data_IF_711806819581
#
_entry.id   IF_711806819581
#
_cell.length_a   1.000
_cell.length_b   1.000
_cell.length_c   1.000
_cell.angle_alpha   90.00
_cell.angle_beta   90.00
_cell.angle_gamma   90.00
#
_symmetry.space_group_name_H-M   'P 1'
#
loop_
_entity.id
_entity.type
_entity.pdbx_description
1 polymer ?
#
# COMPACT_ATOMS: atom_id res chain seq x y z
N UNK A 1 -38.29 -19.06 14.64
CA UNK A 1 -39.11 -18.30 15.87
C UNK A 1 -40.39 -18.05 14.81
N UNK A 2 -41.41 -18.93 14.93
CA UNK A 2 -42.39 -18.68 13.94
C UNK A 2 -43.64 -18.21 15.59
N UNK A 3 -44.45 -16.83 15.83
CA UNK A 3 -45.11 -16.61 16.72
C UNK A 3 -46.81 -17.40 16.45
N UNK A 4 -47.10 -17.81 17.05
CA UNK A 4 -48.61 -18.41 17.30
C UNK A 4 -49.50 -17.19 17.11
N UNK A 5 -50.31 -17.35 15.58
CA UNK A 5 -51.40 -16.45 15.17
C UNK A 5 -52.68 -16.58 16.35
N UNK A 6 -52.97 -15.28 17.30
CA UNK A 6 -53.89 -15.58 18.26
C UNK A 6 -55.19 -15.22 17.53
N UNK A 7 -56.16 -15.57 17.31
CA UNK A 7 -57.26 -15.62 16.39
C UNK A 7 -58.60 -14.99 17.81
N UNK A 8 -57.82 -13.80 18.56
CA UNK A 8 -58.59 -12.91 19.41
C UNK A 8 -59.63 -11.51 18.65
N UNK A 9 -59.82 -12.15 18.41
CA UNK A 9 -60.98 -10.72 18.51
C UNK A 9 -62.36 -11.42 17.69
N UNK A 10 -63.76 -11.72 19.01
CA UNK A 10 -65.02 -11.70 18.97
C UNK A 10 -65.60 -10.55 17.22
N UNK A 11 -65.69 -11.24 16.41
CA UNK A 11 -66.27 -10.06 15.21
C UNK A 11 -66.69 -8.66 15.23
N UNK A 12 -66.09 -7.74 14.99
CA UNK A 12 -66.94 -6.63 14.93
C UNK A 12 -68.20 -6.35 14.88
N UNK A 13 -68.50 -7.32 13.90
CA UNK A 13 -69.96 -7.82 13.25
C UNK A 13 -70.82 -8.18 14.54
N UNK A 14 -70.27 -9.12 15.12
CA UNK A 14 -71.01 -10.16 16.27
C UNK A 14 -71.34 -8.76 17.43
N UNK A 15 -70.70 -7.73 18.18
CA UNK A 15 -70.37 -6.81 18.70
C UNK A 15 -71.53 -5.84 18.10
N UNK A 16 -71.47 -5.61 17.01
CA UNK A 16 -72.43 -4.32 16.21
C UNK A 16 -73.78 -5.09 16.49
N UNK A 17 -74.26 -6.50 16.02
CA UNK A 17 -75.80 -7.32 15.84
C UNK A 17 -76.45 -7.55 17.60
N UNK A 18 -75.30 -7.50 18.37
CA UNK A 18 -75.41 -7.63 20.40
C UNK A 18 -76.26 -6.14 20.46
N UNK A 19 -75.37 -4.50 19.77
CA UNK A 19 -75.42 -3.76 20.02
C UNK A 19 -77.13 -3.27 19.74
N UNK A 20 -77.16 -3.85 18.32
CA UNK A 20 -78.49 -3.29 17.68
C UNK A 20 -79.70 -4.17 18.39
N UNK A 21 -79.61 -5.48 18.61
CA UNK A 21 -80.06 -6.25 19.46
C UNK A 21 -80.97 -5.63 20.59
N UNK A 22 -79.99 -5.01 21.37
CA UNK A 22 -80.22 -4.67 22.49
C UNK A 22 -80.93 -3.21 22.23
N UNK A 23 -80.82 -2.52 21.18
CA UNK A 23 -81.20 -0.50 21.04
C UNK A 23 -82.09 -1.45 20.07
N UNK A 24 -82.54 -2.00 19.25
CA UNK A 24 -84.14 -3.35 18.75
C UNK A 24 -85.24 -3.09 20.26
N UNK A 25 -84.59 -3.84 20.95
CA UNK A 25 -85.91 -4.61 22.02
C UNK A 25 -86.14 -3.14 22.61
N UNK A 26 -85.13 -1.86 23.29
CA UNK A 26 -85.29 -0.19 23.35
C UNK A 26 -86.74 -0.03 22.95
N UNK A 27 -86.39 0.05 21.65
CA UNK A 27 -86.91 0.92 20.67
C UNK A 27 -88.15 0.30 20.35
N UNK A 28 -88.43 -1.05 20.43
CA UNK A 28 -90.02 -2.13 20.52
C UNK A 28 -90.85 -1.36 21.92
N UNK A 29 -89.77 -1.10 22.89
CA UNK A 29 -90.90 -0.74 24.50
C UNK A 29 -91.29 1.03 24.43
N UNK A 30 -90.24 1.42 23.51
CA UNK A 30 -90.91 2.81 23.33
C UNK A 30 -92.33 2.80 22.26
N UNK A 31 -92.37 2.03 21.16
CA UNK A 31 -93.69 2.13 20.16
C UNK A 31 -94.49 1.29 20.57
N UNK A 32 -95.57 1.66 21.20
CA UNK A 32 -96.79 1.25 21.52
C UNK A 32 -97.56 0.55 20.28
N UNK A 33 -97.67 -0.72 20.21
CA UNK A 33 -98.05 -1.54 18.71
C UNK A 33 -99.65 -1.52 19.59
N UNK A 34 -100.25 -0.69 18.96
CA UNK A 34 -101.76 -1.50 18.06
C UNK A 34 -101.62 -2.09 17.53
N UNK A 35 -103.31 -2.96 17.41
CA UNK A 35 -103.46 -4.33 16.58
C UNK A 35 -103.31 -3.94 15.17
N UNK A 36 -103.81 -2.69 15.67
CA UNK A 36 -104.46 -2.36 13.69
C UNK A 36 -103.11 -1.33 13.00
N UNK A 37 -101.92 -0.57 13.85
CA UNK A 37 -101.11 0.01 13.46
C UNK A 37 -99.98 -0.82 12.82
N UNK A 38 -99.96 -2.17 13.30
CA UNK A 38 -99.23 -3.07 12.54
C UNK A 38 -98.77 -3.11 11.15
N UNK A 39 -99.61 -3.19 10.60
CA UNK A 39 -99.53 -3.44 8.90
C UNK A 39 -99.32 -2.27 8.54
N UNK A 40 -98.96 -0.77 8.83
CA UNK A 40 -98.75 0.03 8.41
C UNK A 40 -97.48 0.43 8.93
N UNK A 41 -97.21 0.06 9.75
CA UNK A 41 -95.51 0.36 10.14
C UNK A 41 -94.43 -1.08 9.62
N UNK A 42 -95.45 -2.05 9.76
CA UNK A 42 -94.67 -3.31 8.83
C UNK A 42 -94.11 -2.95 7.54
N UNK A 43 -95.47 -2.42 6.48
CA UNK A 43 -95.49 -1.36 4.94
C UNK A 43 -94.11 -0.76 4.90
N UNK A 44 -93.98 0.13 5.99
CA UNK A 44 -93.36 1.27 6.22
C UNK A 44 -91.64 0.52 6.23
N UNK A 45 -91.36 -0.02 7.51
CA UNK A 45 -90.37 -0.95 7.80
C UNK A 45 -89.57 -1.65 6.38
N UNK A 46 -90.45 -2.24 5.75
CA UNK A 46 -89.69 -3.87 4.92
C UNK A 46 -89.02 -2.80 4.01
N UNK A 47 -89.38 -1.33 3.56
CA UNK A 47 -88.36 -0.75 2.53
C UNK A 47 -87.49 -0.51 3.16
N UNK A 48 -87.49 0.56 4.07
CA UNK A 48 -86.06 0.95 5.09
C UNK A 48 -85.08 -0.23 4.96
N UNK A 49 -84.94 -1.47 5.38
CA UNK A 49 -84.48 -2.50 5.98
C UNK A 49 -84.01 -2.94 4.51
N UNK A 50 -84.46 -2.90 3.60
CA UNK A 50 -84.21 -3.37 2.15
C UNK A 50 -82.87 -2.84 1.47
N UNK A 51 -83.38 -1.32 1.67
CA UNK A 51 -82.11 -0.22 1.37
C UNK A 51 -81.16 -0.35 2.30
N UNK A 52 -81.54 -0.48 3.56
CA UNK A 52 -79.99 -0.67 4.66
C UNK A 52 -79.18 -1.93 4.28
N UNK A 53 -79.77 -3.01 3.84
CA UNK A 53 -78.99 -4.48 3.58
C UNK A 53 -78.51 -3.89 2.14
N UNK A 54 -79.01 -2.96 1.28
CA UNK A 54 -78.23 -2.94 -0.07
C UNK A 54 -77.13 -1.90 -0.28
N UNK A 55 -76.65 -1.01 1.18
CA UNK A 55 -76.38 0.17 1.57
C UNK A 55 -74.59 -0.88 2.07
N UNK A 56 -75.40 -2.04 3.07
CA UNK A 56 -74.43 -2.82 4.15
C UNK A 56 -73.87 -3.41 2.97
N UNK A 57 -74.26 -4.45 2.02
CA UNK A 57 -74.20 -5.30 1.05
C UNK A 57 -72.78 -3.90 0.06
N UNK A 58 -72.76 -3.02 -0.44
CA UNK A 58 -72.65 -1.79 -1.40
C UNK A 58 -71.06 -1.39 -0.36
N UNK A 59 -71.81 -0.89 0.63
CA UNK A 59 -70.03 -0.57 1.64
C UNK A 59 -69.29 -1.78 2.17
N UNK A 60 -69.71 -3.19 1.99
CA UNK A 60 -68.99 -4.28 2.47
C UNK A 60 -68.05 -4.65 0.87
N UNK A 61 -68.89 -4.60 -0.52
CA UNK A 61 -67.93 -4.67 -1.45
C UNK A 61 -66.61 -3.77 -2.14
N UNK A 62 -67.50 -2.03 -1.37
CA UNK A 62 -66.23 -1.13 -1.28
C UNK A 62 -65.07 -1.24 -0.86
N UNK A 63 -65.29 -1.87 0.88
CA UNK A 63 -64.28 -2.23 1.22
C UNK A 63 -63.21 -3.79 1.19
N UNK A 64 -63.99 -4.44 0.82
CA UNK A 64 -63.25 -5.64 -0.10
C UNK A 64 -62.36 -5.41 -0.77
N UNK A 65 -63.30 -4.59 -1.95
CA UNK A 65 -62.25 -4.11 -3.14
C UNK A 65 -61.19 -3.10 -3.00
N UNK A 66 -61.24 -2.18 -2.11
CA UNK A 66 -60.14 -1.13 -1.24
C UNK A 66 -59.13 -2.38 -0.92
N UNK A 67 -59.27 -3.69 0.01
CA UNK A 67 -58.66 -4.43 0.85
C UNK A 67 -57.63 -4.88 -0.56
N UNK A 68 -58.19 -5.53 -1.64
CA UNK A 68 -57.70 -6.43 -2.50
C UNK A 68 -56.24 -5.44 -3.40
N UNK A 69 -56.66 -4.20 -3.40
CA UNK A 69 -56.01 -3.15 -4.58
C UNK A 69 -54.81 -2.98 -3.56
N UNK A 70 -55.09 -2.65 -2.07
CA UNK A 70 -53.81 -2.42 -1.33
C UNK A 70 -52.76 -3.92 -1.27
N UNK A 71 -53.70 -5.17 -1.19
CA UNK A 71 -52.96 -6.17 -0.77
C UNK A 71 -51.95 -6.28 -2.36
N UNK A 72 -52.87 -6.37 -3.50
CA UNK A 72 -52.22 -5.66 -5.08
C UNK A 72 -50.80 -4.96 -4.65
N UNK A 73 -50.96 -3.93 -4.48
CA UNK A 73 -49.96 -2.85 -4.44
C UNK A 73 -49.01 -2.95 -3.70
N UNK A 74 -49.39 -4.03 -2.66
CA UNK A 74 -47.86 -4.39 -1.13
C UNK A 74 -47.41 -5.60 -2.38
N UNK A 75 -48.42 -6.68 -2.83
CA UNK A 75 -47.27 -6.94 -3.88
C UNK A 75 -46.11 -6.51 -4.90
N UNK A 76 -46.45 -5.97 -5.65
CA UNK A 76 -45.90 -4.73 -6.56
C UNK A 76 -44.77 -4.34 -5.79
N UNK A 77 -44.38 -3.77 -4.70
CA UNK A 77 -43.51 -3.24 -3.87
C UNK A 77 -42.48 -4.05 -3.74
N UNK A 78 -43.41 -5.75 -3.11
CA UNK A 78 -42.50 -6.47 -2.40
C UNK A 78 -41.35 -7.26 -3.90
N UNK A 79 -42.38 -7.18 -4.83
CA UNK A 79 -41.60 -7.63 -6.11
C UNK A 79 -40.37 -7.08 -6.64
N UNK A 80 -41.01 -5.35 -5.95
CA UNK A 80 -39.62 -4.53 -6.26
C UNK A 80 -38.43 -4.98 -5.80
N UNK A 81 -38.80 -4.81 -4.81
CA UNK A 81 -37.78 -4.86 -3.63
C UNK A 81 -36.96 -6.09 -3.80
N UNK A 82 -38.11 -7.42 -3.97
CA UNK A 82 -37.05 -8.90 -4.52
C UNK A 82 -36.11 -8.38 -5.63
N UNK A 83 -36.59 -8.05 -6.71
CA UNK A 83 -35.81 -7.30 -7.96
C UNK A 83 -34.27 -6.66 -7.76
N UNK A 84 -34.64 -5.42 -6.73
CA UNK A 84 -33.63 -4.76 -6.09
C UNK A 84 -32.20 -5.63 -5.63
N UNK A 85 -32.90 -6.55 -4.40
CA UNK A 85 -32.24 -7.54 -3.96
C UNK A 85 -31.15 -8.49 -4.65
N UNK A 86 -32.20 -8.58 -5.74
CA UNK A 86 -31.30 -9.72 -6.61
C UNK A 86 -29.89 -9.08 -7.55
N UNK A 87 -30.52 -7.83 -8.01
CA UNK A 87 -29.39 -7.18 -8.43
C UNK A 87 -28.12 -7.06 -7.70
N UNK A 88 -28.85 -6.01 -6.23
CA UNK A 88 -27.30 -5.78 -5.49
C UNK A 88 -26.72 -7.15 -4.66
N UNK A 89 -27.09 -8.45 -4.72
CA UNK A 89 -26.77 -9.51 -4.74
C UNK A 89 -25.71 -9.72 -5.71
N UNK A 90 -26.28 -9.56 -7.17
CA UNK A 90 -25.45 -9.76 -8.24
C UNK A 90 -24.12 -8.97 -8.52
N UNK A 91 -24.44 -7.68 -7.78
CA UNK A 91 -23.34 -6.74 -7.74
C UNK A 91 -22.63 -6.98 -6.42
N UNK A 92 -22.53 -7.20 -5.14
CA UNK A 92 -21.75 -7.70 -3.91
C UNK A 92 -21.08 -9.34 -4.61
N UNK A 93 -21.60 -10.19 -5.03
CA UNK A 93 -21.22 -11.01 -6.27
C UNK A 93 -20.07 -10.76 -6.65
N UNK A 94 -20.17 -10.01 -7.75
CA UNK A 94 -19.26 -9.34 -8.78
C UNK A 94 -17.79 -8.60 -8.22
N UNK A 95 -18.28 -8.07 -7.17
CA UNK A 95 -17.38 -7.17 -6.24
C UNK A 95 -16.27 -8.26 -5.19
N UNK A 96 -16.93 -9.06 -4.83
CA UNK A 96 -16.41 -10.10 -3.69
C UNK A 96 -15.46 -11.05 -5.16
N UNK A 97 -15.98 -11.38 -6.21
CA UNK A 97 -14.93 -12.39 -7.20
C UNK A 97 -13.48 -11.19 -7.87
N UNK A 98 -13.96 -9.72 -7.97
CA UNK A 98 -13.02 -8.69 -8.04
C UNK A 98 -12.03 -8.40 -6.69
N UNK A 99 -12.34 -8.27 -5.67
CA UNK A 99 -11.08 -8.48 -4.67
C UNK A 99 -10.63 -9.55 -3.75
N UNK A 100 -11.23 -10.75 -4.41
CA UNK A 100 -10.44 -11.93 -3.98
C UNK A 100 -9.09 -11.72 -5.88
N UNK A 101 -9.30 -11.70 -6.69
CA UNK A 101 -8.39 -11.34 -7.86
C UNK A 101 -7.61 -10.29 -7.26
N UNK A 102 -7.91 -9.15 -7.16
CA UNK A 102 -6.83 -8.04 -6.23
C UNK A 102 -6.17 -8.84 -5.49
N UNK A 103 -6.59 -9.40 -4.35
CA UNK A 103 -6.06 -9.96 -3.37
C UNK A 103 -4.80 -11.12 -3.76
N UNK A 104 -5.02 -11.72 -4.77
CA UNK A 104 -4.33 -12.83 -5.55
C UNK A 104 -3.07 -12.18 -6.28
N UNK A 105 -3.39 -10.98 -6.60
CA UNK A 105 -2.06 -10.44 -7.70
C UNK A 105 -1.23 -9.61 -6.55
N UNK A 106 -2.16 -8.97 -5.22
CA UNK A 106 -1.19 -7.95 -4.67
C UNK A 106 -0.55 -9.40 -3.38
N UNK A 107 -0.64 -10.45 -3.17
CA UNK A 107 -0.20 -11.62 -2.66
C UNK A 107 1.02 -12.06 -4.08
N UNK A 108 0.77 -11.98 -5.35
CA UNK A 108 2.02 -12.41 -6.25
C UNK A 108 2.93 -10.94 -6.58
N UNK A 109 2.54 -9.91 -6.05
CA UNK A 109 3.04 -8.50 -5.84
C UNK A 109 4.27 -8.69 -5.00
N UNK A 110 4.00 -8.94 -3.73
CA UNK A 110 4.58 -9.35 -2.33
C UNK A 110 5.96 -9.97 -2.59
N UNK A 111 5.14 -11.54 -2.98
CA UNK A 111 6.36 -12.13 -3.33
C UNK A 111 6.64 -12.03 -4.51
N UNK A 112 6.99 -11.17 -5.16
CA UNK A 112 7.86 -10.97 -6.06
C UNK A 112 9.02 -9.77 -5.79
N UNK A 113 8.54 -8.82 -4.47
CA UNK A 113 8.90 -7.74 -4.24
C UNK A 113 9.78 -8.38 -3.27
N UNK A 114 9.59 -9.65 -2.34
CA UNK A 114 10.16 -10.10 -1.26
C UNK A 114 11.52 -10.52 -1.88
N UNK A 115 11.42 -11.18 -2.88
CA UNK A 115 12.55 -11.39 -4.03
C UNK A 115 13.86 -10.74 -4.56
N UNK A 116 12.78 -9.72 -5.39
CA UNK A 116 14.11 -8.48 -5.35
C UNK A 116 14.51 -7.80 -4.04
N UNK A 117 14.05 -7.78 -2.76
CA UNK A 117 14.93 -6.88 -1.89
C UNK A 117 15.62 -8.28 -1.05
N UNK A 118 15.77 -9.98 -1.59
CA UNK A 118 16.67 -10.80 -1.43
C UNK A 118 18.24 -11.02 -2.43
N UNK A 119 17.44 -10.51 -3.15
CA UNK A 119 18.51 -10.22 -4.68
C UNK A 119 19.19 -9.09 -4.00
N UNK A 120 18.71 -7.67 -3.83
CA UNK A 120 19.35 -6.39 -3.61
C UNK A 120 20.59 -6.76 -2.42
N UNK A 121 20.17 -7.17 -1.32
CA UNK A 121 20.75 -7.58 -0.38
C UNK A 121 21.91 -8.67 -0.47
N UNK A 122 21.69 -9.77 -1.59
CA UNK A 122 22.99 -10.32 -1.87
C UNK A 122 24.02 -9.03 -2.46
N UNK A 123 23.22 -8.46 -3.50
CA UNK A 123 24.20 -7.18 -4.57
C UNK A 123 24.68 -6.68 -3.16
N UNK A 124 24.24 -6.09 -2.39
CA UNK A 124 25.17 -5.21 -1.37
C UNK A 124 26.16 -5.98 -0.75
N UNK A 125 25.64 -7.05 -0.03
CA UNK A 125 26.98 -7.89 0.68
C UNK A 125 28.22 -8.73 -0.47
N UNK A 126 27.81 -8.25 -1.58
CA UNK A 126 28.66 -8.58 -2.66
C UNK A 126 29.84 -7.24 -2.85
N UNK A 127 29.05 -6.55 -3.13
CA UNK A 127 29.71 -5.01 -3.17
C UNK A 127 30.43 -4.75 -1.91
N UNK A 128 30.35 -5.07 -0.92
CA UNK A 128 30.54 -4.42 0.85
C UNK A 128 31.76 -5.50 0.77
N UNK A 129 32.54 -6.82 0.02
CA UNK A 129 33.23 -7.80 0.23
C UNK A 129 33.96 -7.37 -1.08
N UNK A 130 34.00 -6.77 -2.20
CA UNK A 130 34.68 -6.35 -3.06
C UNK A 130 35.53 -5.26 -2.61
N UNK A 131 34.68 -4.12 -2.00
CA UNK A 131 35.27 -2.53 -1.44
C UNK A 131 36.05 -3.27 -0.45
N UNK A 132 35.84 -4.29 0.33
CA UNK A 132 37.07 -5.11 1.24
C UNK A 132 38.43 -5.39 0.29
N UNK A 133 38.08 -6.26 -0.33
CA UNK A 133 39.45 -6.41 -0.85
C UNK A 133 39.82 -5.77 -1.89
N UNK A 134 39.22 -4.30 -2.56
CA UNK A 134 40.24 -3.58 -2.93
C UNK A 134 40.55 -2.21 -1.64
N UNK A 135 39.86 -2.45 -0.92
CA UNK A 135 40.73 -1.56 0.56
C UNK A 135 42.06 -2.14 0.40
N UNK A 136 42.33 -3.67 0.97
CA UNK A 136 43.20 -4.42 1.13
C UNK A 136 44.32 -4.40 0.02
N UNK A 137 43.88 -4.37 -1.01
CA UNK A 137 44.86 -4.43 -2.19
C UNK A 137 45.43 -2.75 -2.60
N UNK A 138 44.54 -1.86 -2.04
CA UNK A 138 45.33 -0.40 -1.99
C UNK A 138 46.27 -0.47 -0.92
N UNK A 139 46.02 -1.19 0.16
CA UNK A 139 47.22 -1.40 1.23
C UNK A 139 48.59 -1.42 0.95
N UNK A 140 48.25 -2.89 0.74
CA UNK A 140 49.18 -3.63 -0.34
C UNK A 140 50.02 -2.56 -1.30
N UNK A 141 49.71 -2.21 -2.25
CA UNK A 141 50.21 -1.11 -3.16
C UNK A 141 50.84 0.01 -2.18
N UNK A 142 50.16 0.80 -1.51
CA UNK A 142 51.05 1.93 -0.53
C UNK A 142 52.41 0.80 0.20
N UNK A 143 52.40 0.10 0.73
CA UNK A 143 53.41 -0.83 1.65
C UNK A 143 54.28 -1.28 0.63
N UNK A 144 54.26 -1.88 -0.85
CA UNK A 144 55.11 -1.79 -2.03
C UNK A 144 55.68 -0.54 -2.33
N UNK A 145 54.88 0.53 -2.83
CA UNK A 145 55.55 1.94 -2.92
C UNK A 145 56.92 2.61 -2.20
N UNK A 146 56.09 2.85 -0.38
CA UNK A 146 56.95 2.86 0.76
C UNK A 146 58.18 1.70 0.38
N UNK A 147 58.26 0.62 -0.02
CA UNK A 147 59.65 -0.46 -0.09
C UNK A 147 60.29 -0.12 -0.95
N UNK A 148 59.58 0.37 -2.37
CA UNK A 148 60.07 0.91 -3.69
C UNK A 148 60.93 2.01 -3.00
N UNK A 149 60.19 2.96 -2.71
CA UNK A 149 61.03 4.16 -2.22
C UNK A 149 62.31 4.00 -1.67
N UNK A 150 62.10 3.45 -0.39
CA UNK A 150 63.47 3.08 0.18
C UNK A 150 64.13 2.32 -0.06
N UNK A 151 63.93 1.61 -1.55
CA UNK A 151 64.57 0.87 -2.06
C UNK A 151 65.77 1.59 -2.86
N UNK A 152 64.71 2.64 -3.51
CA UNK A 152 65.43 3.63 -4.35
C UNK A 152 66.71 4.72 -3.56
N UNK A 153 66.44 4.88 -2.52
CA UNK A 153 67.05 5.75 -1.61
C UNK A 153 68.56 5.26 -1.23
N UNK A 154 68.00 3.99 -0.81
CA UNK A 154 68.97 3.15 -0.91
C UNK A 154 69.96 3.24 -1.73
N UNK A 155 69.46 2.78 -3.14
CA UNK A 155 70.24 2.50 -4.62
C UNK A 155 71.34 4.28 -4.64
N UNK A 156 70.33 5.39 -4.24
CA UNK A 156 70.93 6.59 -4.49
C UNK A 156 71.77 6.46 -3.43
N UNK A 157 71.85 6.49 -2.13
CA UNK A 157 72.87 6.72 -1.46
C UNK A 157 74.23 5.98 -1.38
N UNK A 158 74.11 4.81 -1.70
CA UNK A 158 74.77 3.27 -2.25
C UNK A 158 75.67 3.79 -3.81
N UNK A 159 74.93 4.33 -4.99
CA UNK A 159 75.70 5.05 -6.01
C UNK A 159 76.39 6.05 -5.31
N UNK A 160 75.92 7.30 -4.62
CA UNK A 160 76.95 8.42 -4.13
C UNK A 160 78.21 8.13 -3.30
N UNK A 161 78.20 7.24 -2.49
CA UNK A 161 79.20 6.03 -2.01
C UNK A 161 79.64 5.61 -2.77
N UNK A 162 79.73 4.80 -3.80
CA UNK A 162 80.65 4.40 -4.95
C UNK A 162 81.53 5.70 -5.85
N UNK A 163 80.29 6.27 -5.78
CA UNK A 163 81.47 7.75 -6.83
C UNK A 163 81.83 7.77 -6.16
N UNK A 164 81.88 8.44 -4.75
CA UNK A 164 83.13 8.69 -3.44
C UNK A 164 84.47 7.88 -3.39
N UNK A 165 83.66 6.41 -3.41
CA UNK A 165 85.00 5.48 -2.70
C UNK A 165 85.89 5.24 -3.94
N UNK A 166 84.77 5.79 -5.44
CA UNK A 166 86.25 5.65 -6.72
C UNK A 166 87.28 7.00 -6.31
N UNK A 167 86.57 7.92 -5.91
CA UNK A 167 87.46 9.09 -6.26
C UNK A 167 88.45 9.05 -4.79
N UNK A 168 88.43 8.41 -3.56
CA UNK A 168 89.35 8.25 -3.20
C UNK A 168 90.66 7.26 -3.71
N UNK A 169 90.05 6.49 -4.18
CA UNK A 169 90.61 5.40 -4.70
C UNK A 169 92.17 5.99 -5.53
N UNK A 170 91.40 7.22 -6.18
CA UNK A 170 92.57 7.96 -7.09
C UNK A 170 93.03 9.15 -6.29
N UNK A 171 92.94 8.72 -4.75
CA UNK A 171 93.21 10.40 -3.99
C UNK A 171 93.22 11.56 -4.26
N UNK A 172 91.62 11.71 -4.60
CA UNK A 172 90.96 13.22 -5.21
C UNK A 172 90.12 13.36 -4.24
N UNK A 173 90.08 14.71 -3.48
CA UNK A 173 89.16 15.40 -2.35
C UNK A 173 88.00 15.36 -3.59
N UNK A 174 87.90 16.16 -4.45
CA UNK A 174 86.59 16.90 -5.12
C UNK A 174 86.57 16.11 -6.42
N UNK A 175 85.56 15.81 -7.29
CA UNK A 175 85.29 15.00 -8.58
C UNK A 175 83.97 16.00 -8.83
N UNK A 176 83.83 15.80 -10.50
CA UNK A 176 82.73 16.08 -11.43
C UNK A 176 82.48 14.82 -11.64
N UNK A 177 81.29 14.54 -12.03
CA UNK A 177 80.02 13.42 -13.22
C UNK A 177 80.03 14.05 -14.79
N UNK A 178 80.62 13.27 -15.46
CA UNK A 178 80.45 13.60 -16.87
C UNK A 178 80.24 12.50 -17.80
N UNK A 179 79.14 12.37 -18.01
CA UNK A 179 78.97 10.90 -19.27
C UNK A 179 79.15 9.64 -18.78
N UNK A 180 78.60 9.49 -17.10
CA UNK A 180 78.91 8.34 -16.63
C UNK A 180 80.50 8.34 -16.07
N UNK A 181 81.67 9.64 -16.43
CA UNK A 181 82.56 9.12 -16.04
C UNK A 181 83.38 10.16 -14.88
N UNK A 182 84.10 9.33 -14.04
CA UNK A 182 84.21 10.54 -12.48
C UNK A 182 85.12 10.91 -12.93
N UNK A 183 85.70 12.25 -13.31
CA UNK A 183 87.09 13.18 -13.62
C UNK A 183 87.12 13.74 -11.91
N UNK A 184 88.56 13.80 -11.64
CA UNK A 184 89.31 14.32 -10.53
C UNK A 184 89.28 15.59 -10.21
N UNK A 185 89.21 16.39 -9.78
CA UNK A 185 89.19 18.18 -9.28
C UNK A 185 89.92 18.65 -8.42
N UNK A 186 91.04 19.74 -8.85
CA UNK A 186 91.73 20.53 -7.95
C UNK A 186 91.35 22.11 -7.52
N UNK A 187 91.18 22.13 -6.64
CA UNK A 187 90.87 23.89 -6.40
C UNK A 187 91.83 24.26 -6.16
N UNK A 188 92.26 25.50 -6.82
CA UNK A 188 93.21 26.00 -7.00
C UNK A 188 92.84 28.14 -6.86
N UNK A 189 92.86 28.63 -5.89
CA UNK A 189 91.65 29.98 -5.85
C UNK A 189 90.54 29.45 -5.19
N UNK A 190 89.75 30.36 -5.67
CA UNK A 190 88.33 29.87 -5.87
C UNK A 190 87.75 29.36 -6.91
N UNK A 191 88.51 29.12 -8.07
CA UNK A 191 87.86 27.83 -8.90
C UNK A 191 88.57 26.56 -9.15
N UNK A 192 87.87 25.80 -9.49
CA UNK A 192 87.92 24.02 -9.65
C UNK A 192 88.12 23.62 -10.80
N UNK A 193 89.33 22.81 -11.45
CA UNK A 193 89.62 22.49 -12.25
C UNK A 193 90.30 21.09 -12.45
N UNK A 194 89.62 20.12 -13.66
CA UNK A 194 89.87 18.66 -13.91
C UNK A 194 90.86 18.44 -13.89
N UNK A 195 91.65 16.96 -13.41
CA UNK A 195 92.91 16.64 -13.79
C UNK A 195 93.00 15.58 -14.89
N UNK A 196 93.65 15.12 -15.98
CA UNK A 196 94.86 16.04 -16.39
C UNK A 196 94.71 17.03 -17.23
N UNK A 197 93.70 17.62 -17.45
CA UNK A 197 92.88 18.19 -18.63
C UNK A 197 91.98 19.51 -18.09
N UNK A 198 93.25 20.82 -17.55
CA UNK A 198 92.75 21.83 -16.87
C UNK A 198 91.59 22.93 -17.34
N UNK A 199 89.91 21.94 -17.73
CA UNK A 199 89.26 22.83 -17.74
C UNK A 199 88.71 23.27 -16.41
N UNK A 200 87.83 24.46 -16.34
CA UNK A 200 87.32 24.94 -15.29
C UNK A 200 85.43 24.23 -14.50
N UNK A 201 85.85 23.70 -13.40
CA UNK A 201 84.26 23.31 -13.47
C UNK A 201 83.56 24.22 -12.77
N UNK A 202 82.18 24.77 -12.90
CA UNK A 202 81.46 25.16 -12.33
C UNK A 202 80.96 24.26 -10.88
N UNK A 203 81.05 25.31 -10.22
CA UNK A 203 80.57 24.82 -8.47
C UNK A 203 79.68 24.27 -7.87
N UNK A 204 78.94 24.43 -8.75
CA UNK A 204 77.20 23.99 -8.56
C UNK A 204 77.37 22.48 -9.19
N UNK A 205 78.66 21.92 -10.27
CA UNK A 205 78.20 20.38 -10.96
C UNK A 205 79.95 19.44 -9.41
N UNK A 206 80.72 20.25 -9.33
CA UNK A 206 81.92 19.88 -7.97
C UNK A 206 80.95 18.98 -6.62
N UNK A 207 81.25 17.92 -6.53
CA UNK A 207 81.00 17.15 -5.26
C UNK A 207 82.36 16.99 -4.50
N UNK A 208 81.66 16.84 -2.96
CA UNK A 208 83.18 16.32 -2.36
C UNK A 208 82.38 14.86 -1.46
N UNK A 209 83.42 14.16 -2.19
CA UNK A 209 83.59 13.38 -0.28
C UNK A 209 84.14 14.18 0.72
#
# INVERSE_FOLDING_TARGET
>A
MYEPYEDKKGSPIKRFFAKLKDRWEAFKQELHFDENAKSKWVLLLIPIILVALVALSYTGYVTYTARITEAQSKLMVMEKQMAGLEVDLQNTRNDLERCKADLSKTKTDLENARTQIDKSQKNVDTCVSEKQNLADQLKSLQDDYSSLTTKFNTLQSNYKALECNWAQSKNCLYYTLKNNNIDCVVKIGEKYYTVPVGLEVPENQVKTC
#
